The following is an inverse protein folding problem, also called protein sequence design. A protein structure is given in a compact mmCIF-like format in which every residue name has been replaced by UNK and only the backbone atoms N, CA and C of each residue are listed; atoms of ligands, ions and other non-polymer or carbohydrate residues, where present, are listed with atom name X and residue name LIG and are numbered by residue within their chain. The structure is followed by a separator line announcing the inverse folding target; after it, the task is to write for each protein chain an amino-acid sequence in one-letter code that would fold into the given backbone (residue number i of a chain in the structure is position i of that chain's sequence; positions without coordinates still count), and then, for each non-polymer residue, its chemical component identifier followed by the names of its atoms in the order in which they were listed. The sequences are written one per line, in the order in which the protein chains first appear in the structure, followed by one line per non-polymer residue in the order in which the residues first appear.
data_IF_949347686332
#
_entry.id   IF_949347686332
#
_cell.length_a   1.000
_cell.length_b   1.000
_cell.length_c   1.000
_cell.angle_alpha   90.00
_cell.angle_beta   90.00
_cell.angle_gamma   90.00
#
_symmetry.space_group_name_H-M   'P 1'
#
loop_
_entity.id
_entity.type
_entity.pdbx_description
1 polymer ?
#
# COMPACT_ATOMS: atom_id res chain seq x y z
N UNK A 1 10.83 12.05 6.94
CA UNK A 1 10.75 11.09 7.94
C UNK A 1 11.19 9.65 6.45
N UNK A 2 11.83 8.62 6.70
CA UNK A 2 11.97 8.38 5.70
C UNK A 2 10.44 7.33 4.92
N UNK A 3 10.35 7.14 4.03
CA UNK A 3 9.31 6.74 3.60
C UNK A 3 9.39 5.00 3.64
N UNK A 4 8.57 4.66 4.05
CA UNK A 4 8.42 3.05 4.31
C UNK A 4 8.80 2.48 3.05
N UNK A 5 9.60 1.55 2.28
CA UNK A 5 9.55 0.93 1.41
C UNK A 5 8.75 -0.38 1.31
N UNK A 6 8.32 -0.43 0.30
CA UNK A 6 7.58 -2.54 0.48
C UNK A 6 8.48 -2.82 -0.86
N UNK A 7 9.26 -3.78 -0.30
CA UNK A 7 10.19 -4.44 -1.77
C UNK A 7 9.46 -5.32 -2.62
N UNK A 8 8.08 -5.62 -2.17
CA UNK A 8 7.20 -6.53 -3.34
C UNK A 8 6.46 -5.75 -4.17
N UNK A 9 6.31 -4.18 -4.00
CA UNK A 9 5.60 -2.82 -4.92
C UNK A 9 6.33 -2.40 -5.74
N UNK A 10 7.55 -2.71 -5.65
CA UNK A 10 8.34 -1.56 -6.10
C UNK A 10 8.74 -2.39 -7.84
N UNK A 11 8.63 -1.49 -8.70
CA UNK A 11 8.37 -1.60 -10.04
C UNK A 11 7.17 -2.41 -10.43
N UNK A 12 6.19 -2.60 -9.68
CA UNK A 12 4.79 -3.17 -10.41
C UNK A 12 3.99 -1.77 -10.12
N UNK A 13 3.76 -1.13 -8.63
CA UNK A 13 3.01 -0.25 -8.18
C UNK A 13 3.31 1.52 -7.71
N UNK A 14 2.88 2.18 -8.46
CA UNK A 14 2.80 3.25 -7.69
C UNK A 14 2.29 3.78 -6.53
N UNK A 15 3.19 4.19 -5.12
CA UNK A 15 2.06 4.27 -4.13
C UNK A 15 2.01 5.24 -4.15
N UNK A 16 0.25 6.54 -3.34
CA UNK A 16 -0.01 6.91 -3.22
C UNK A 16 -0.78 7.75 -2.19
N UNK A 17 -1.68 8.34 -2.00
CA UNK A 17 -2.00 9.11 -0.90
C UNK A 17 -2.90 7.81 -0.12
N UNK A 18 -2.82 7.62 1.07
CA UNK A 18 -3.55 7.09 2.34
C UNK A 18 -5.03 7.25 2.11
N UNK A 19 -6.00 5.96 1.92
CA UNK A 19 -7.36 6.13 1.57
C UNK A 19 -7.77 5.78 2.66
N UNK A 20 -7.43 4.99 3.87
CA UNK A 20 -8.06 4.79 5.42
C UNK A 20 -6.90 3.62 6.35
N UNK A 21 -7.61 3.94 7.28
CA UNK A 21 -6.94 3.44 8.16
C UNK A 21 -8.10 2.28 9.19
N UNK A 22 -7.59 1.04 9.56
CA UNK A 22 -8.34 0.25 10.53
C UNK A 22 -7.45 -0.33 11.33
N UNK A 23 -7.94 -1.21 12.40
CA UNK A 23 -7.44 -2.06 13.31
C UNK A 23 -5.84 -2.68 12.82
N UNK A 24 -5.87 -3.35 11.57
CA UNK A 24 -5.33 -4.29 11.40
C UNK A 24 -4.00 -3.54 10.32
N UNK A 25 -4.03 -2.15 10.16
CA UNK A 25 -2.89 -1.32 8.82
C UNK A 25 -3.78 -0.51 8.24
N UNK A 26 -3.16 -0.01 7.32
CA UNK A 26 -3.69 0.97 6.24
C UNK A 26 -3.68 0.74 5.09
N UNK A 27 -4.79 1.68 3.98
CA UNK A 27 -5.23 1.51 2.96
C UNK A 27 -4.55 2.55 1.88
N UNK A 28 -3.62 2.08 1.22
CA UNK A 28 -3.33 3.57 0.09
C UNK A 28 -3.97 3.16 -1.30
N UNK A 29 -4.23 4.11 -2.23
CA UNK A 29 -4.37 4.15 -3.06
C UNK A 29 -2.95 3.95 -3.91
N UNK A 30 -3.29 3.23 -5.44
CA UNK A 30 -1.82 3.18 -5.87
C UNK A 30 -2.30 3.06 -7.27
N UNK A 31 -1.10 3.17 -8.17
CA UNK A 31 -1.22 2.84 -9.77
C UNK A 31 -0.78 1.57 -9.93
N UNK A 32 -1.46 0.51 -10.90
CA UNK A 32 -0.89 -0.95 -11.03
C UNK A 32 -0.48 -0.12 -12.43
N UNK A 33 1.22 -0.25 -12.50
CA UNK A 33 1.94 0.33 -13.60
C UNK A 33 1.71 0.30 -14.77
N UNK A 34 1.27 -1.33 -15.07
CA UNK A 34 1.27 -2.35 -16.57
C UNK A 34 -0.31 -1.75 -16.76
N UNK A 35 -1.08 -1.44 -15.93
CA UNK A 35 -2.13 -1.33 -16.90
C UNK A 35 -2.75 -0.06 -16.42
N UNK A 36 -1.82 1.07 -15.68
CA UNK A 36 -2.60 2.27 -15.30
C UNK A 36 -3.74 2.15 -14.69
N UNK A 37 -4.42 1.39 -13.86
CA UNK A 37 -5.59 1.37 -13.43
C UNK A 37 -5.15 1.62 -11.78
N UNK A 38 -6.19 2.15 -11.02
CA UNK A 38 -6.22 2.94 -9.85
C UNK A 38 -6.90 1.51 -8.75
N UNK A 39 -5.52 1.26 -7.89
CA UNK A 39 -5.76 0.21 -6.79
C UNK A 39 -5.94 0.51 -5.69
N UNK A 40 -6.55 -0.85 -4.68
CA UNK A 40 -6.72 0.09 -3.38
C UNK A 40 -5.55 -1.42 -2.80
N UNK A 41 -4.19 -1.03 -2.40
CA UNK A 41 -2.89 -1.85 -1.33
C UNK A 41 -3.71 -1.76 -0.14
N UNK A 42 -3.97 -2.89 0.49
CA UNK A 42 -4.03 -3.28 2.16
C UNK A 42 -2.61 -3.52 2.82
N UNK A 43 -2.21 -2.64 3.33
CA UNK A 43 -0.87 -3.03 4.37
C UNK A 43 -1.62 -3.31 5.45
N UNK A 44 -0.95 -4.52 6.14
CA UNK A 44 -1.69 -5.16 7.00
C UNK A 44 0.06 -4.79 8.05
N UNK A 45 -0.19 -4.82 9.37
CA UNK A 45 0.57 -5.16 9.98
C UNK A 45 0.78 -6.56 11.29
N UNK A 46 1.66 -7.03 10.47
CA UNK A 46 1.74 -8.30 11.11
C UNK A 46 1.56 -8.58 12.94
N UNK A 47 2.21 -7.56 13.53
CA UNK A 47 1.90 -7.54 15.20
C UNK A 47 0.69 -7.20 15.52
N UNK A 48 -0.17 -7.03 15.05
CA UNK A 48 -1.15 -6.59 14.76
C UNK A 48 -2.74 -7.66 14.56
N UNK A 49 -1.94 -8.71 13.80
CA UNK A 49 -2.60 -10.06 13.51
C UNK A 49 -2.52 -10.43 15.25
N UNK A 50 -3.98 -10.95 15.37
CA UNK A 50 -4.15 -11.47 16.70
C UNK A 50 -3.00 -12.78 16.70
#
# INVERSE_FOLDING_TARGET
MPQVVYPSLVCYYELLKTVGHGGFGKVKQAIHLLTGEFVAIKIIDKAKLG
#
